data_IF_756652518780
#
_entry.id   IF_756652518780
#
_cell.length_a   1.000
_cell.length_b   1.000
_cell.length_c   1.000
_cell.angle_alpha   90.00
_cell.angle_beta   90.00
_cell.angle_gamma   90.00
#
_symmetry.space_group_name_H-M   'P 1'
#
loop_
_entity.id
_entity.type
_entity.pdbx_description
1 polymer ?
#
# COMPACT_ATOMS: atom_id res chain seq x y z
N UNK A 1 21.74 -16.41 15.90
CA UNK A 1 21.40 -16.13 14.27
C UNK A 1 20.08 -16.08 14.11
N UNK A 2 19.64 -14.78 13.83
CA UNK A 2 18.85 -14.49 13.16
C UNK A 2 17.92 -15.03 12.34
N UNK A 3 18.60 -15.87 11.12
CA UNK A 3 17.85 -17.02 10.08
C UNK A 3 17.40 -17.89 10.45
N UNK A 4 17.75 -18.48 11.40
CA UNK A 4 16.98 -19.90 12.16
C UNK A 4 15.68 -19.66 13.04
N UNK A 5 15.11 -18.44 12.87
CA UNK A 5 13.82 -18.25 13.94
C UNK A 5 12.52 -17.68 13.17
N UNK A 6 12.76 -17.97 11.34
CA UNK A 6 11.72 -17.82 10.67
C UNK A 6 12.08 -19.19 9.79
N UNK A 7 11.42 -20.17 9.60
CA UNK A 7 10.42 -21.80 8.47
C UNK A 7 9.79 -21.43 9.14
N UNK A 8 8.46 -20.65 8.32
CA UNK A 8 7.10 -21.65 8.66
C UNK A 8 7.18 -22.14 7.49
N UNK A 9 6.67 -23.79 8.02
CA UNK A 9 7.20 -24.88 6.38
C UNK A 9 5.37 -25.61 6.69
N UNK A 10 5.00 -25.87 5.89
CA UNK A 10 3.44 -26.80 5.74
C UNK A 10 4.28 -28.29 5.35
N UNK A 11 3.99 -29.14 6.26
CA UNK A 11 4.29 -30.50 5.74
C UNK A 11 3.07 -30.99 4.80
N UNK A 12 3.12 -31.02 3.64
CA UNK A 12 2.00 -31.48 2.68
C UNK A 12 1.66 -33.30 2.97
N UNK A 13 2.50 -33.84 3.87
CA UNK A 13 2.29 -35.30 4.33
C UNK A 13 1.41 -35.57 5.59
N UNK A 14 0.97 -34.06 6.09
CA UNK A 14 -0.15 -34.22 7.32
C UNK A 14 -1.24 -33.43 6.94
N UNK A 15 -1.08 -33.38 5.39
CA UNK A 15 -2.11 -32.59 4.80
C UNK A 15 -4.15 -33.51 4.84
N UNK A 16 -3.56 -34.69 5.83
CA UNK A 16 -5.19 -35.45 5.26
C UNK A 16 -6.49 -35.44 6.38
N UNK A 17 -5.92 -34.89 7.36
CA UNK A 17 -7.00 -34.13 7.89
C UNK A 17 -7.26 -32.47 8.65
N UNK A 18 -8.63 -32.49 9.16
CA UNK A 18 -8.58 -30.93 9.69
C UNK A 18 -7.58 -30.56 10.78
N UNK A 19 -7.38 -31.57 11.91
CA UNK A 19 -6.61 -31.42 12.92
C UNK A 19 -4.89 -31.53 12.71
N UNK A 20 -4.70 -31.98 11.92
CA UNK A 20 -3.49 -32.06 11.64
C UNK A 20 -3.27 -30.19 10.78
N UNK A 21 -4.40 -29.95 9.99
CA UNK A 21 -3.72 -28.89 9.52
C UNK A 21 -4.00 -27.33 10.67
N UNK A 22 -5.20 -27.55 11.64
CA UNK A 22 -4.92 -26.94 13.08
C UNK A 22 -3.91 -26.83 13.60
N UNK A 23 -3.05 -28.00 13.64
CA UNK A 23 -2.04 -27.80 14.29
C UNK A 23 -0.79 -27.28 13.91
N UNK A 24 -0.47 -27.18 12.72
CA UNK A 24 0.89 -26.72 11.64
C UNK A 24 0.22 -25.45 11.60
N UNK A 25 -1.20 -24.87 11.64
CA UNK A 25 -1.50 -23.13 11.86
C UNK A 25 -1.31 -23.01 12.33
N UNK A 26 -1.36 -23.48 14.21
CA UNK A 26 -0.96 -23.23 15.50
C UNK A 26 0.45 -22.73 15.48
N UNK A 27 1.24 -24.25 15.02
CA UNK A 27 2.89 -23.78 15.29
C UNK A 27 3.28 -22.44 13.88
N UNK A 28 2.80 -22.38 13.24
CA UNK A 28 3.14 -21.40 12.35
C UNK A 28 2.74 -20.23 13.16
N UNK A 29 1.65 -19.71 13.62
CA UNK A 29 1.26 -18.77 14.33
C UNK A 29 2.16 -18.72 15.34
N UNK A 30 2.43 -19.49 16.41
CA UNK A 30 3.92 -19.38 17.54
C UNK A 30 5.02 -18.58 16.64
N UNK A 31 5.65 -19.88 14.98
CA UNK A 31 6.87 -19.23 15.15
C UNK A 31 6.60 -17.43 14.40
N UNK A 32 5.44 -17.23 13.71
CA UNK A 32 5.47 -15.63 13.46
C UNK A 32 5.63 -15.06 14.63
N UNK A 33 4.89 -15.39 16.04
CA UNK A 33 4.99 -14.19 16.84
C UNK A 33 7.02 -14.25 17.55
N UNK A 34 7.15 -15.30 17.57
CA UNK A 34 9.04 -15.50 18.08
C UNK A 34 9.23 -14.87 16.67
N UNK A 35 9.31 -15.20 14.97
CA UNK A 35 9.94 -14.33 14.57
C UNK A 35 10.23 -12.76 14.78
N UNK A 36 8.43 -12.26 14.77
CA UNK A 36 8.06 -10.81 15.10
C UNK A 36 8.92 -9.99 16.32
N UNK A 37 8.84 -11.13 17.36
CA UNK A 37 9.36 -10.62 19.04
C UNK A 37 10.98 -10.30 18.77
N UNK A 38 11.86 -11.97 17.90
CA UNK A 38 13.20 -11.77 17.51
C UNK A 38 13.18 -10.65 16.17
N UNK A 39 12.50 -9.58 15.97
CA UNK A 39 12.88 -8.44 15.15
C UNK A 39 12.65 -8.92 13.50
N UNK A 40 12.66 -9.81 13.36
CA UNK A 40 12.54 -10.23 11.60
C UNK A 40 11.63 -9.33 11.06
N UNK A 41 12.53 -8.99 9.50
CA UNK A 41 11.96 -7.82 8.67
C UNK A 41 10.49 -8.16 8.33
N UNK A 42 9.73 -7.56 8.35
CA UNK A 42 8.16 -8.02 8.44
C UNK A 42 8.08 -8.49 7.08
N UNK A 43 8.92 -7.65 5.83
CA UNK A 43 7.99 -8.33 4.31
C UNK A 43 8.93 -9.83 4.66
N UNK A 44 9.34 -9.94 4.87
CA UNK A 44 10.01 -11.42 5.31
C UNK A 44 8.94 -12.53 6.28
N UNK A 45 8.37 -12.34 6.69
CA UNK A 45 7.41 -12.80 7.63
C UNK A 45 6.35 -12.73 6.73
N UNK A 46 5.87 -12.04 6.74
CA UNK A 46 4.68 -11.67 5.38
C UNK A 46 4.83 -12.60 4.49
N UNK A 47 6.52 -12.88 3.45
CA UNK A 47 6.07 -13.79 2.79
C UNK A 47 6.17 -15.39 3.09
N UNK A 48 7.07 -15.41 4.30
CA UNK A 48 6.92 -16.89 4.50
C UNK A 48 5.78 -17.34 5.14
N UNK A 49 4.61 -16.30 5.62
CA UNK A 49 3.36 -16.66 5.82
C UNK A 49 2.74 -17.19 4.57
N UNK A 50 2.86 -16.33 3.61
CA UNK A 50 2.25 -16.82 2.53
C UNK A 50 2.42 -17.72 2.22
N UNK A 51 4.06 -18.12 2.05
CA UNK A 51 4.33 -19.36 1.13
C UNK A 51 4.04 -20.41 1.95
N UNK A 52 4.05 -20.94 3.21
CA UNK A 52 3.29 -21.54 3.99
C UNK A 52 1.68 -22.28 3.90
N UNK A 53 0.73 -20.77 3.39
CA UNK A 53 -0.43 -21.02 3.28
C UNK A 53 -0.43 -21.51 1.88
N UNK A 54 0.05 -21.26 1.25
CA UNK A 54 0.31 -21.34 -0.65
C UNK A 54 0.55 -22.78 -0.71
N UNK A 55 1.68 -23.48 0.07
CA UNK A 55 1.80 -24.84 0.26
C UNK A 55 0.63 -26.10 1.03
N UNK A 56 -0.06 -25.22 1.76
CA UNK A 56 -1.39 -25.73 2.39
C UNK A 56 -2.24 -25.61 1.42
N UNK A 57 -2.67 -24.62 0.94
CA UNK A 57 -3.70 -24.65 -0.47
C UNK A 57 -3.33 -25.09 -1.14
N UNK A 58 -2.36 -25.16 -1.78
CA UNK A 58 -2.00 -26.24 -3.31
C UNK A 58 -2.53 -27.65 -2.81
N UNK A 59 -1.45 -28.00 -1.86
CA UNK A 59 -1.65 -29.38 -1.47
C UNK A 59 -3.27 -30.03 -1.21
N UNK A 60 -3.96 -29.05 -0.52
CA UNK A 60 -5.48 -29.16 -0.31
C UNK A 60 -6.00 -29.85 -1.65
N UNK A 61 -5.60 -28.64 -2.37
CA UNK A 61 -6.99 -28.02 -3.54
C UNK A 61 -6.04 -29.46 -4.45
N UNK A 62 -5.23 -30.00 -4.44
CA UNK A 62 -4.64 -31.28 -5.21
C UNK A 62 -5.37 -32.46 -5.14
N UNK A 63 -5.79 -32.62 -3.66
CA UNK A 63 -6.25 -33.90 -2.84
C UNK A 63 -7.46 -33.71 -3.03
N UNK A 64 -8.05 -32.41 -3.14
CA UNK A 64 -9.64 -32.51 -2.88
C UNK A 64 -10.44 -32.11 -3.99
N UNK A 65 -9.82 -31.27 -5.08
CA UNK A 65 -10.15 -30.95 -6.09
C UNK A 65 -10.06 -31.33 -7.59
N UNK A 66 -8.61 -31.68 -7.37
CA UNK A 66 -8.11 -32.25 -8.97
C UNK A 66 -8.48 -33.20 -8.76
N UNK A 67 -8.48 -34.02 -10.34
CA UNK A 67 -8.17 -35.76 -10.22
C UNK A 67 -7.09 -35.91 -11.31
N UNK A 68 -6.04 -36.43 -10.92
CA UNK A 68 -4.64 -37.58 -11.39
C UNK A 68 -4.65 -37.36 -12.96
N UNK A 69 -6.22 -37.40 -13.65
CA UNK A 69 -6.72 -37.87 -15.08
C UNK A 69 -6.69 -37.40 -16.03
N UNK A 70 -7.46 -36.15 -15.69
CA UNK A 70 -7.82 -34.72 -16.27
C UNK A 70 -7.14 -33.41 -16.49
N UNK A 71 -6.88 -32.96 -17.42
CA UNK A 71 -6.46 -31.26 -17.28
C UNK A 71 -7.29 -30.79 -16.33
N UNK A 72 -7.43 -30.00 -15.23
CA UNK A 72 -7.89 -29.16 -14.55
C UNK A 72 -8.57 -28.15 -15.26
N UNK A 73 -10.15 -27.78 -15.06
CA UNK A 73 -10.50 -26.66 -16.08
C UNK A 73 -10.75 -25.56 -15.33
N UNK A 74 -10.13 -25.28 -13.85
CA UNK A 74 -10.05 -24.55 -12.87
C UNK A 74 -8.44 -24.45 -12.37
N UNK A 75 -8.39 -23.17 -11.79
CA UNK A 75 -7.62 -22.41 -11.50
C UNK A 75 -7.82 -21.48 -10.18
N UNK A 76 -6.71 -22.15 -8.69
CA UNK A 76 -6.75 -21.14 -7.49
C UNK A 76 -5.88 -20.45 -7.40
N UNK A 77 -6.47 -19.07 -7.23
CA UNK A 77 -6.05 -17.80 -7.51
C UNK A 77 -5.79 -17.13 -5.89
N UNK A 78 -4.74 -16.61 -5.74
CA UNK A 78 -4.86 -16.17 -4.65
C UNK A 78 -4.39 -14.51 -5.06
N UNK A 79 -5.81 -13.41 -4.58
CA UNK A 79 -6.15 -12.06 -5.24
C UNK A 79 -6.11 -11.26 -3.87
N UNK A 80 -5.92 -9.76 -3.99
CA UNK A 80 -6.26 -8.65 -3.00
C UNK A 80 -4.59 -8.87 -2.46
N UNK A 81 -4.52 -8.92 -1.13
CA UNK A 81 -3.66 -8.89 -0.54
C UNK A 81 -2.87 -9.72 -0.50
N UNK A 82 -3.02 -10.79 -0.40
CA UNK A 82 -2.54 -12.60 -0.03
C UNK A 82 -2.04 -12.64 -1.78
N UNK A 83 -2.49 -11.86 -2.75
CA UNK A 83 -2.15 -12.30 -4.41
C UNK A 83 -0.44 -11.46 -4.41
N UNK A 84 -0.68 -10.33 -3.73
CA UNK A 84 0.95 -9.45 -3.22
C UNK A 84 1.75 -9.95 -2.26
N UNK A 85 1.69 -11.31 -1.95
CA UNK A 85 2.02 -12.12 -0.85
C UNK A 85 2.53 -11.14 0.61
N UNK A 86 1.72 -10.02 0.92
CA UNK A 86 1.21 -9.21 1.56
C UNK A 86 0.72 -9.49 3.04
N UNK A 87 0.24 -11.23 3.56
CA UNK A 87 -0.18 -11.32 4.27
C UNK A 87 -0.11 -11.61 5.66
N UNK A 88 -0.40 -10.36 6.87
CA UNK A 88 -0.47 -10.09 7.75
C UNK A 88 -1.24 -11.63 8.76
N UNK A 89 -0.46 -11.33 10.18
CA UNK A 89 -1.26 -12.71 11.05
C UNK A 89 -2.23 -12.72 10.89
N UNK A 90 -3.51 -11.61 11.39
CA UNK A 90 -4.97 -12.07 11.08
C UNK A 90 -5.45 -11.40 10.08
N UNK A 91 -4.73 -11.28 9.19
CA UNK A 91 -5.59 -11.33 7.89
C UNK A 91 -6.19 -12.23 6.72
N UNK A 92 -7.74 -11.92 6.11
CA UNK A 92 -8.24 -12.95 5.32
C UNK A 92 -7.07 -13.49 4.46
N UNK A 93 -7.66 -15.02 3.70
CA UNK A 93 -7.05 -15.54 2.85
C UNK A 93 -7.87 -14.99 1.49
N UNK A 94 -8.33 -14.15 0.65
CA UNK A 94 -8.56 -14.30 -0.41
C UNK A 94 -8.25 -15.04 -2.02
N UNK A 95 -9.36 -15.49 -1.74
CA UNK A 95 -9.19 -16.65 -2.86
C UNK A 95 -9.94 -16.33 -4.59
N UNK A 96 -9.53 -16.47 -5.54
CA UNK A 96 -10.22 -16.24 -6.82
C UNK A 96 -10.80 -18.30 -7.52
N UNK A 97 -11.30 -18.37 -7.25
CA UNK A 97 -11.81 -19.97 -8.25
C UNK A 97 -12.02 -19.78 -9.41
N UNK A 98 -11.14 -19.72 -10.17
CA UNK A 98 -11.32 -19.26 -11.72
C UNK A 98 -11.98 -20.79 -12.52
N UNK A 99 -12.96 -20.80 -13.44
CA UNK A 99 -13.52 -21.83 -14.55
C UNK A 99 -13.46 -21.15 -15.43
N UNK A 100 -12.80 -22.26 -16.57
CA UNK A 100 -12.62 -22.21 -17.87
C UNK A 100 -14.26 -21.95 -18.22
N UNK A 101 -15.63 -23.25 -18.00
CA UNK A 101 -16.67 -22.62 -18.44
C UNK A 101 -17.57 -23.04 -17.35
N UNK A 102 -19.09 -22.88 -17.59
CA UNK A 102 -19.83 -23.25 -16.39
C UNK A 102 -19.19 -24.55 -15.46
N UNK A 103 -19.27 -24.85 -14.31
CA UNK A 103 -19.19 -25.99 -13.59
C UNK A 103 -19.94 -26.84 -13.66
N UNK A 104 -19.76 -28.28 -13.75
CA UNK A 104 -20.32 -29.20 -13.47
C UNK A 104 -20.69 -29.65 -12.23
N UNK A 105 -21.81 -30.00 -11.75
CA UNK A 105 -22.24 -30.51 -10.61
C UNK A 105 -21.39 -31.42 -9.72
N UNK A 106 -20.60 -31.85 -10.22
CA UNK A 106 -18.92 -32.88 -8.98
C UNK A 106 -18.03 -31.56 -9.19
N UNK A 107 -17.40 -30.58 -10.13
CA UNK A 107 -16.86 -29.58 -9.95
C UNK A 107 -17.22 -28.76 -8.67
N UNK A 108 -18.28 -27.88 -8.96
CA UNK A 108 -19.04 -27.24 -7.61
C UNK A 108 -19.07 -28.02 -6.28
N UNK A 109 -19.89 -29.60 -6.29
CA UNK A 109 -19.35 -30.20 -4.95
C UNK A 109 -18.12 -30.58 -4.16
N UNK A 110 -16.80 -30.51 -4.97
CA UNK A 110 -15.68 -30.71 -4.87
C UNK A 110 -14.77 -28.79 -4.37
N UNK A 111 -15.22 -27.86 -4.75
CA UNK A 111 -15.10 -26.45 -4.70
C UNK A 111 -15.28 -26.49 -3.30
N UNK A 112 -16.87 -26.95 -3.14
CA UNK A 112 -17.79 -26.67 -1.71
C UNK A 112 -16.82 -27.12 -0.41
N UNK A 113 -16.67 -28.44 -0.88
CA UNK A 113 -16.25 -29.31 -0.31
C UNK A 113 -14.82 -28.65 0.46
N UNK A 114 -13.93 -28.10 -0.44
CA UNK A 114 -12.69 -27.38 -0.20
C UNK A 114 -13.01 -26.51 0.37
N UNK A 115 -13.85 -25.33 -0.01
CA UNK A 115 -13.99 -24.08 1.06
C UNK A 115 -14.70 -24.76 2.61
N UNK A 116 -15.43 -25.23 2.57
CA UNK A 116 -15.65 -26.10 4.00
C UNK A 116 -14.77 -26.43 4.69
N UNK A 117 -13.67 -27.30 4.16
CA UNK A 117 -12.34 -27.40 4.90
C UNK A 117 -11.16 -27.03 5.24
N UNK A 118 -11.08 -25.58 4.44
CA UNK A 118 -10.22 -24.47 4.94
C UNK A 118 -11.32 -23.89 6.05
N UNK A 119 -12.34 -23.18 6.15
CA UNK A 119 -13.42 -23.17 7.31
C UNK A 119 -13.23 -23.79 8.90
N UNK A 120 -13.54 -24.90 8.50
CA UNK A 120 -13.31 -26.17 9.29
C UNK A 120 -12.05 -26.39 9.92
N UNK A 121 -10.59 -25.86 8.99
CA UNK A 121 -9.15 -25.96 9.75
C UNK A 121 -8.98 -24.27 10.45
N UNK A 122 -10.33 -23.58 10.13
CA UNK A 122 -10.30 -22.17 10.91
C UNK A 122 -9.44 -21.25 10.65
N UNK A 123 -9.60 -21.40 9.37
CA UNK A 123 -8.92 -20.30 8.45
C UNK A 123 -10.24 -19.13 8.04
N UNK A 124 -9.81 -18.18 7.85
CA UNK A 124 -10.96 -16.73 7.59
C UNK A 124 -10.54 -16.78 5.84
N UNK A 125 -11.44 -17.49 5.33
CA UNK A 125 -11.44 -17.08 3.52
C UNK A 125 -12.34 -17.04 3.13
N UNK A 126 -12.02 -15.48 2.52
CA UNK A 126 -12.94 -14.61 1.30
C UNK A 126 -12.78 -15.30 -0.06
N UNK A 127 -13.99 -15.68 -0.69
CA UNK A 127 -13.64 -16.79 -1.98
C UNK A 127 -14.72 -15.85 -2.83
N UNK A 128 -14.55 -16.09 -4.47
CA UNK A 128 -15.30 -16.33 -5.53
C UNK A 128 -15.13 -17.20 -6.58
N UNK A 129 -16.16 -17.75 -6.88
CA UNK A 129 -15.99 -18.74 -7.93
C UNK A 129 -16.64 -18.41 -9.34
N UNK A 130 -16.23 -17.79 -10.31
CA UNK A 130 -16.27 -17.24 -11.25
C UNK A 130 -15.98 -17.67 -12.70
N UNK A 131 -16.60 -17.97 -13.85
CA UNK A 131 -15.96 -18.02 -15.09
C UNK A 131 -15.28 -16.54 -15.74
N UNK A 132 -14.71 -17.09 -16.27
CA UNK A 132 -13.58 -15.98 -17.25
C UNK A 132 -14.45 -14.43 -17.83
N UNK A 133 -15.93 -14.66 -18.02
CA UNK A 133 -16.89 -13.92 -18.50
C UNK A 133 -17.46 -13.00 -17.24
N UNK A 134 -18.04 -13.43 -16.04
CA UNK A 134 -18.37 -12.99 -15.10
C UNK A 134 -17.13 -12.27 -14.72
N UNK A 135 -15.67 -12.96 -14.58
CA UNK A 135 -15.01 -11.79 -13.92
C UNK A 135 -14.83 -10.25 -14.80
N UNK A 136 -14.64 -10.64 -16.10
CA UNK A 136 -14.82 -9.52 -17.14
C UNK A 136 -15.86 -8.12 -17.16
N UNK A 137 -17.07 -9.02 -17.04
CA UNK A 137 -18.82 -8.17 -16.47
C UNK A 137 -18.94 -7.55 -15.14
N UNK A 138 -18.14 -8.16 -14.20
CA UNK A 138 -17.48 -7.26 -12.40
C UNK A 138 -16.77 -6.26 -12.70
N UNK A 139 -15.58 -6.79 -13.27
CA UNK A 139 -14.21 -5.77 -13.48
C UNK A 139 -14.44 -4.62 -14.03
N UNK A 140 -15.37 -4.28 -15.08
CA UNK A 140 -16.02 -3.19 -15.73
C UNK A 140 -16.45 -2.36 -15.06
N UNK A 141 -17.34 -3.42 -13.94
CA UNK A 141 -18.62 -2.39 -13.21
C UNK A 141 -17.90 -1.50 -11.93
N UNK A 142 -16.69 -2.45 -11.78
CA UNK A 142 -16.32 -2.14 -10.32
C UNK A 142 -14.65 -1.90 -10.13
N UNK A 143 -14.32 -0.82 -10.09
CA UNK A 143 -12.37 -0.19 -9.89
C UNK A 143 -12.05 -0.80 -8.66
N UNK A 144 -12.98 -1.73 -7.82
CA UNK A 144 -12.41 -2.44 -6.67
C UNK A 144 -12.12 -3.81 -7.31
N UNK A 145 -12.68 -4.26 -7.52
CA UNK A 145 -12.84 -5.97 -8.91
C UNK A 145 -11.41 -6.15 -9.73
N UNK A 146 -11.85 -5.04 -10.44
CA UNK A 146 -10.49 -4.59 -11.27
C UNK A 146 -9.24 -5.09 -10.96
N UNK A 147 -8.84 -3.92 -9.47
CA UNK A 147 -7.60 -3.74 -8.83
C UNK A 147 -7.35 -5.39 -8.27
N UNK A 148 -8.38 -6.00 -7.38
CA UNK A 148 -7.98 -6.93 -6.59
C UNK A 148 -7.49 -8.14 -7.78
N UNK A 149 -8.24 -7.99 -8.83
CA UNK A 149 -7.43 -8.92 -10.29
C UNK A 149 -6.23 -8.73 -10.75
N UNK A 150 -5.94 -7.29 -10.49
CA UNK A 150 -4.43 -7.02 -10.88
C UNK A 150 -3.75 -7.37 -9.85
N UNK A 151 -3.62 -7.79 -8.97
CA UNK A 151 -3.24 -8.39 -7.84
C UNK A 151 -3.15 -9.72 -8.14
N UNK A 152 -3.94 -10.70 -8.80
CA UNK A 152 -3.87 -11.78 -9.06
C UNK A 152 -2.65 -12.88 -9.19
N UNK A 153 -2.54 -14.11 -8.34
CA UNK A 153 -1.40 -15.13 -8.34
C UNK A 153 -1.84 -16.48 -8.45
N UNK A 154 -1.06 -16.93 -9.11
CA UNK A 154 -1.83 -18.31 -9.74
C UNK A 154 -0.77 -19.28 -8.13
N UNK A 155 -1.75 -19.89 -7.62
CA UNK A 155 -1.39 -21.40 -6.72
C UNK A 155 -1.52 -23.01 -7.44
N UNK A 156 -2.44 -22.95 -7.54
CA UNK A 156 -2.73 -24.52 -8.15
C UNK A 156 -4.01 -24.52 -9.36
N UNK A 157 -3.72 -25.20 -10.24
CA UNK A 157 -4.72 -25.65 -11.43
C UNK A 157 -3.95 -25.21 -12.82
N UNK A 158 -5.15 -24.93 -14.02
CA UNK A 158 -4.50 -24.52 -14.78
C UNK A 158 -4.04 -23.35 -14.94
N UNK A 159 -2.76 -22.93 -15.19
CA UNK A 159 -2.13 -21.74 -15.09
C UNK A 159 -3.05 -20.83 -16.23
N UNK A 160 -3.00 -21.19 -17.46
CA UNK A 160 -3.42 -20.38 -19.01
C UNK A 160 -4.65 -19.69 -18.76
N UNK A 161 -5.35 -20.33 -17.55
CA UNK A 161 -6.68 -19.17 -16.84
C UNK A 161 -6.19 -17.86 -16.72
N UNK A 162 -4.92 -17.80 -15.51
CA UNK A 162 -4.71 -16.37 -14.98
C UNK A 162 -4.08 -15.57 -16.23
N UNK A 163 -3.62 -16.13 -17.19
CA UNK A 163 -3.09 -15.32 -18.67
C UNK A 163 -4.16 -14.91 -19.55
N UNK A 164 -5.16 -16.13 -19.40
CA UNK A 164 -6.44 -15.84 -20.08
C UNK A 164 -6.79 -14.66 -19.37
N UNK A 165 -7.10 -14.27 -18.41
CA UNK A 165 -7.79 -13.46 -17.57
C UNK A 165 -6.82 -11.78 -17.19
N UNK A 166 -5.98 -12.21 -16.90
CA UNK A 166 -4.86 -10.76 -16.90
C UNK A 166 -4.96 -9.73 -18.25
N UNK A 167 -5.00 -11.00 -19.48
CA UNK A 167 -5.31 -10.27 -20.54
C UNK A 167 -6.38 -9.83 -21.06
N UNK A 168 -8.00 -10.27 -20.48
CA UNK A 168 -8.85 -9.57 -20.54
C UNK A 168 -9.27 -8.46 -19.96
N UNK A 169 -8.71 -7.99 -18.67
CA UNK A 169 -8.65 -6.95 -17.78
C UNK A 169 -7.66 -6.37 -17.93
N UNK A 170 -6.92 -6.30 -18.86
CA UNK A 170 -5.73 -5.81 -19.68
C UNK A 170 -6.29 -3.92 -19.48
N UNK A 171 -5.29 -2.72 -19.42
CA UNK A 171 -6.02 -1.65 -19.71
C UNK A 171 -6.62 -1.20 -21.13
N UNK A 172 -6.00 -1.37 -22.17
CA UNK A 172 -6.44 -1.64 -23.47
C UNK A 172 -7.94 -2.38 -23.66
N UNK A 173 -8.72 -2.68 -22.76
CA UNK A 173 -9.58 -3.23 -22.98
C UNK A 173 -10.83 -3.01 -21.85
N UNK A 174 -10.32 -2.29 -20.55
CA UNK A 174 -11.28 -1.97 -19.57
C UNK A 174 -9.96 -1.01 -18.25
N UNK A 175 -11.24 -0.41 -18.28
CA UNK A 175 -10.47 0.83 -17.25
C UNK A 175 -8.74 1.60 -18.42
N UNK A 176 -9.29 2.42 -19.08
CA UNK A 176 -7.77 2.74 -19.65
C UNK A 176 -6.95 3.79 -17.88
N UNK A 177 -5.56 3.88 -17.99
CA UNK A 177 -5.09 4.56 -17.11
C UNK A 177 -5.67 5.88 -17.07
N UNK A 178 -6.31 6.63 -17.88
CA UNK A 178 -7.12 7.71 -17.42
C UNK A 178 -7.82 7.62 -16.52
N UNK A 179 -8.95 6.69 -16.86
CA UNK A 179 -10.32 6.28 -16.01
C UNK A 179 -9.35 5.46 -14.81
N UNK A 180 -8.77 4.64 -14.40
CA UNK A 180 -8.64 4.50 -13.74
C UNK A 180 -8.02 5.23 -12.37
N UNK A 181 -7.02 6.18 -12.95
CA UNK A 181 -6.61 7.08 -12.51
C UNK A 181 -7.36 7.37 -11.37
N UNK A 182 -8.21 8.34 -12.21
CA UNK A 182 -9.05 9.63 -11.81
C UNK A 182 -10.58 8.71 -10.91
N UNK A 183 -10.42 7.33 -10.97
CA UNK A 183 -11.45 6.70 -9.78
C UNK A 183 -10.75 6.05 -8.70
N UNK A 184 -9.32 6.13 -8.82
CA UNK A 184 -7.92 6.05 -7.68
C UNK A 184 -7.96 6.79 -6.75
N UNK A 185 -7.97 7.97 -7.39
CA UNK A 185 -7.75 9.08 -6.76
C UNK A 185 -9.03 9.53 -5.85
N UNK A 186 -10.31 8.94 -6.24
CA UNK A 186 -11.72 9.83 -6.01
C UNK A 186 -11.78 9.24 -4.55
N UNK A 187 -11.54 7.52 -4.90
CA UNK A 187 -11.27 6.26 -3.93
C UNK A 187 -10.50 6.94 -2.69
N UNK A 188 -9.21 7.44 -3.01
CA UNK A 188 -8.68 8.28 -1.70
C UNK A 188 -8.97 9.00 -0.99
N UNK A 189 -9.27 10.55 -1.75
CA UNK A 189 -10.01 11.35 -1.42
C UNK A 189 -11.03 10.99 -0.48
N UNK A 190 -11.80 10.46 -0.76
CA UNK A 190 -13.38 9.59 0.01
C UNK A 190 -12.81 8.81 1.41
N UNK A 191 -11.46 8.45 1.15
CA UNK A 191 -10.81 6.91 2.29
C UNK A 191 -10.30 8.39 3.16
N UNK A 192 -9.56 9.33 2.98
CA UNK A 192 -8.94 10.36 3.88
C UNK A 192 -9.83 11.20 4.03
N UNK A 193 -10.99 11.41 3.93
CA UNK A 193 -12.39 12.52 4.43
C UNK A 193 -12.62 11.32 5.44
N UNK A 194 -13.14 10.00 5.30
CA UNK A 194 -13.57 9.25 6.34
C UNK A 194 -12.57 8.74 7.32
N UNK A 195 -11.34 9.23 7.32
CA UNK A 195 -10.36 8.06 8.36
C UNK A 195 -9.15 10.05 8.98
N UNK A 196 -9.48 10.96 8.38
CA UNK A 196 -8.70 12.75 8.50
C UNK A 196 -9.85 13.40 9.09
N UNK A 197 -11.01 13.13 8.80
CA UNK A 197 -11.95 14.22 9.57
C UNK A 197 -12.34 13.35 10.88
N UNK A 198 -11.51 13.78 12.24
CA UNK A 198 -12.23 13.95 13.44
C UNK A 198 -11.19 13.48 14.75
N UNK A 199 -11.56 13.75 15.64
CA UNK A 199 -10.72 13.76 17.03
C UNK A 199 -9.98 12.69 17.70
N UNK A 200 -9.84 11.78 16.60
CA UNK A 200 -8.94 10.41 16.75
C UNK A 200 -7.74 10.40 16.19
N UNK A 201 -7.13 11.35 15.67
CA UNK A 201 -5.78 11.40 15.12
C UNK A 201 -4.52 10.52 16.06
N UNK A 202 -5.07 10.80 17.61
CA UNK A 202 -4.27 9.96 18.51
C UNK A 202 -4.29 8.65 18.26
N UNK A 203 -5.68 7.94 17.77
CA UNK A 203 -5.46 6.30 17.44
C UNK A 203 -5.31 6.02 15.86
N UNK A 204 -4.37 6.32 15.07
CA UNK A 204 -4.73 6.28 13.86
C UNK A 204 -4.39 4.97 13.03
N UNK A 205 -5.19 5.13 12.28
CA UNK A 205 -5.30 3.87 11.12
C UNK A 205 -4.29 3.19 10.13
N UNK A 206 -3.37 2.09 10.47
CA UNK A 206 -1.90 2.00 9.95
C UNK A 206 -2.54 1.65 8.62
N UNK A 207 -3.17 1.33 8.15
CA UNK A 207 -3.74 0.70 6.58
C UNK A 207 -4.42 1.34 5.71
N UNK A 208 -5.87 2.08 6.23
CA UNK A 208 -6.57 3.24 5.80
C UNK A 208 -6.21 4.36 5.78
N UNK A 209 -5.65 5.11 6.66
CA UNK A 209 -5.23 6.42 7.37
C UNK A 209 -4.61 7.39 5.86
N UNK A 210 -4.79 8.78 5.94
CA UNK A 210 -3.55 9.51 5.13
C UNK A 210 -2.37 9.13 5.59
N UNK A 211 -1.36 9.03 4.44
CA UNK A 211 -0.25 8.31 4.22
C UNK A 211 0.09 6.76 4.87
N UNK A 212 -1.17 5.95 4.96
CA UNK A 212 -1.10 4.24 5.50
C UNK A 212 -0.70 3.78 4.42
N UNK A 213 -0.88 2.40 4.54
CA UNK A 213 -0.54 0.89 3.49
C UNK A 213 -1.18 1.65 1.90
N UNK A 214 -2.75 1.75 2.38
CA UNK A 214 -3.10 2.00 1.21
C UNK A 214 -2.61 3.28 0.26
N UNK A 215 -2.14 4.10 0.90
CA UNK A 215 -1.71 4.94 -0.02
C UNK A 215 -0.27 4.99 -0.90
N UNK A 216 0.00 3.83 -0.43
CA UNK A 216 1.80 3.22 -1.59
C UNK A 216 0.84 2.27 -2.17
N UNK A 217 -0.22 1.44 -1.69
CA UNK A 217 -0.56 0.69 -2.62
C UNK A 217 -1.33 1.68 -4.16
N UNK A 218 -1.87 2.24 -3.88
CA UNK A 218 -2.62 3.58 -4.56
C UNK A 218 -1.33 3.97 -6.03
N UNK A 219 -0.38 3.90 -5.44
CA UNK A 219 0.67 4.77 -6.05
C UNK A 219 1.56 3.43 -7.09
N UNK A 220 1.24 2.23 -6.26
CA UNK A 220 1.77 0.76 -7.24
C UNK A 220 0.55 0.56 -8.11
N UNK A 221 -0.85 0.45 -7.81
CA UNK A 221 -1.70 0.43 -8.87
C UNK A 221 -1.65 1.29 -9.79
N UNK A 222 -2.01 2.70 -9.63
CA UNK A 222 -1.79 3.40 -10.79
C UNK A 222 0.09 3.10 -11.35
N UNK A 223 0.60 3.03 -10.95
CA UNK A 223 1.93 2.84 -11.69
C UNK A 223 1.75 1.21 -12.62
N UNK A 224 1.17 0.31 -11.54
CA UNK A 224 0.70 -0.81 -12.63
C UNK A 224 0.08 -0.56 -13.83
N UNK A 225 -0.89 0.38 -14.05
CA UNK A 225 -2.23 0.42 -14.63
C UNK A 225 -1.32 1.24 -15.98
N UNK A 226 -0.43 1.69 -15.61
CA UNK A 226 -0.32 2.81 -16.58
C UNK A 226 1.45 2.11 -17.30
N UNK A 227 2.17 1.60 -16.33
CA UNK A 227 3.48 1.57 -16.79
C UNK A 227 3.60 -0.08 -17.06
N UNK A 228 2.81 -0.78 -16.51
CA UNK A 228 2.88 -2.42 -16.75
C UNK A 228 3.47 -2.86 -15.66
N UNK A 229 3.67 -2.01 -14.28
CA UNK A 229 4.34 -2.70 -12.88
C UNK A 229 4.04 -1.78 -11.82
N UNK A 230 4.05 -3.07 -11.07
CA UNK A 230 3.68 -2.48 -9.96
C UNK A 230 5.15 -2.16 -8.68
N UNK A 231 6.30 -2.09 -9.42
CA UNK A 231 7.42 -1.99 -8.78
C UNK A 231 8.07 -0.66 -8.21
N UNK A 232 7.87 -0.55 -7.24
CA UNK A 232 8.54 1.07 -6.83
C UNK A 232 9.72 1.45 -7.05
N UNK A 233 10.78 0.25 -7.45
CA UNK A 233 12.39 0.53 -7.94
C UNK A 233 11.60 0.94 -9.56
N UNK A 234 11.15 0.17 -10.18
CA UNK A 234 10.94 0.03 -11.65
C UNK A 234 10.27 1.79 -12.14
N UNK A 235 9.45 2.81 -11.08
CA UNK A 235 8.80 3.55 -11.48
C UNK A 235 10.01 4.80 -10.65
N UNK A 236 10.95 4.46 -10.30
CA UNK A 236 11.90 5.19 -10.53
C UNK A 236 12.89 5.33 -11.79
N UNK A 237 13.22 3.99 -12.36
CA UNK A 237 13.44 4.47 -13.57
C UNK A 237 12.89 4.60 -15.05
N UNK A 238 11.82 5.03 -14.54
CA UNK A 238 10.56 5.47 -15.19
C UNK A 238 10.88 7.61 -15.15
N UNK A 239 11.81 7.94 -14.25
CA UNK A 239 11.89 9.00 -13.59
C UNK A 239 10.86 9.90 -12.45
N UNK A 240 9.70 9.05 -12.07
CA UNK A 240 8.61 9.23 -11.25
C UNK A 240 8.88 9.30 -10.54
N UNK A 241 10.33 8.44 -9.51
CA UNK A 241 10.34 8.26 -8.11
C UNK A 241 12.22 8.87 -8.10
N UNK A 242 12.88 9.25 -7.45
CA UNK A 242 14.04 9.42 -6.81
C UNK A 242 14.91 8.17 -6.44
N UNK A 243 15.87 7.56 -5.90
CA UNK A 243 15.94 6.35 -5.17
C UNK A 243 15.85 7.02 -3.69
N UNK A 244 16.04 8.21 -3.28
CA UNK A 244 15.74 8.12 -2.02
C UNK A 244 14.21 8.14 -1.53
N UNK A 245 13.31 8.74 -2.17
CA UNK A 245 11.47 8.64 -2.13
C UNK A 245 11.30 7.11 -2.26
N UNK A 246 12.12 6.34 -3.27
CA UNK A 246 11.84 4.72 -3.07
C UNK A 246 12.57 4.29 -1.40
N UNK A 247 13.53 4.60 -1.08
CA UNK A 247 14.05 4.37 -0.11
C UNK A 247 12.68 4.65 1.16
N UNK A 248 12.32 5.64 1.00
CA UNK A 248 11.28 6.18 1.96
C UNK A 248 9.68 5.54 2.08
N UNK A 249 9.18 5.52 0.45
CA UNK A 249 8.27 4.13 0.57
C UNK A 249 8.59 3.34 1.30
N UNK A 250 9.37 2.39 1.17
CA UNK A 250 9.63 0.87 1.14
C UNK A 250 10.11 1.01 3.03
N UNK A 251 10.85 2.09 4.12
CA UNK A 251 10.86 2.18 5.04
C UNK A 251 10.10 2.45 5.97
N UNK A 252 9.49 3.43 5.07
CA UNK A 252 7.63 3.61 5.74
C UNK A 252 7.00 2.42 5.61
N UNK A 253 6.66 1.47 4.72
CA UNK A 253 5.90 0.55 4.32
C UNK A 253 6.29 -0.62 5.20
N UNK A 254 7.90 -0.95 5.44
CA UNK A 254 8.48 -1.87 6.43
C UNK A 254 7.92 -1.41 8.34
N UNK A 255 7.95 -0.33 8.50
CA UNK A 255 7.24 0.67 9.59
C UNK A 255 5.73 0.48 10.23
N UNK A 256 5.13 0.63 9.04
CA UNK A 256 3.53 -0.05 9.21
C UNK A 256 3.08 -1.46 8.74
N UNK A 257 4.22 -2.18 8.49
CA UNK A 257 3.87 -4.00 8.15
C UNK A 257 4.29 -4.04 9.59
N UNK A 258 5.26 -3.29 10.36
CA UNK A 258 5.64 -4.01 11.56
C UNK A 258 4.38 -3.42 12.60
N UNK A 259 3.92 -2.60 12.80
CA UNK A 259 3.22 -2.31 13.27
C UNK A 259 2.07 -3.06 13.38
N UNK A 260 1.61 -3.14 11.89
CA UNK A 260 0.37 -4.10 11.52
C UNK A 260 0.49 -5.67 12.16
N UNK A 261 1.73 -5.97 12.26
CA UNK A 261 2.08 -7.08 12.60
C UNK A 261 1.59 -7.46 14.24
N UNK A 262 2.08 -6.03 14.90
CA UNK A 262 2.18 -6.17 16.31
C UNK A 262 0.75 -6.15 16.80
N UNK A 263 -0.13 -5.35 15.85
CA UNK A 263 -1.63 -5.21 16.50
C UNK A 263 -2.11 -6.96 16.08
N UNK A 264 -2.16 -7.13 15.14
CA UNK A 264 -2.67 -8.51 14.73
C UNK A 264 -2.19 -9.98 15.83
N UNK A 265 -0.96 -10.01 16.31
CA UNK A 265 -0.44 -10.79 17.35
C UNK A 265 -0.98 -10.22 18.01
N UNK A 266 -1.03 -9.23 18.85
CA UNK A 266 -1.87 -8.85 20.27
C UNK A 266 -2.57 -8.80 20.52
N UNK A 267 -3.66 -8.46 19.25
CA UNK A 267 -4.87 -8.78 19.68
C UNK A 267 -5.82 -10.47 18.97
N UNK A 268 -5.00 -10.88 18.17
CA UNK A 268 -5.64 -12.22 17.67
C UNK A 268 -6.77 -12.15 16.52
N UNK A 269 -6.91 -11.07 15.91
CA UNK A 269 -7.39 -10.62 14.91
C UNK A 269 -7.25 -9.20 13.78
N UNK A 270 -7.76 -9.12 12.73
CA UNK A 270 -7.42 -7.97 12.06
C UNK A 270 -7.98 -6.94 12.70
N UNK A 271 -6.92 -6.37 13.39
CA UNK A 271 -6.88 -5.00 14.43
C UNK A 271 -5.87 -3.88 13.09
N UNK A 272 -6.12 -2.86 12.92
CA UNK A 272 -5.48 -1.68 12.33
C UNK A 272 -5.29 -0.70 12.80
N UNK A 273 -6.04 -0.26 13.70
CA UNK A 273 -6.40 1.11 14.30
C UNK A 273 -4.78 0.92 15.72
N UNK A 274 -4.33 1.93 15.78
CA UNK A 274 -3.74 2.19 17.10
C UNK A 274 -4.18 2.54 18.25
N UNK A 275 -4.54 1.89 18.81
CA UNK A 275 -5.86 2.43 20.23
C UNK A 275 -4.58 2.43 20.74
N UNK A 276 -5.05 3.35 22.14
CA UNK A 276 -4.10 3.99 23.04
C UNK A 276 -3.67 2.33 24.12
N UNK A 277 -4.35 1.95 24.26
CA UNK A 277 -4.19 0.59 25.05
C UNK A 277 -2.89 -0.32 23.96
N UNK A 278 -3.05 -0.36 22.72
CA UNK A 278 -1.87 -1.14 21.76
C UNK A 278 -0.85 -0.55 21.90
N UNK A 279 -1.13 1.24 21.93
CA UNK A 279 0.18 2.07 21.38
C UNK A 279 1.48 2.05 22.65
N UNK A 280 0.47 1.45 23.89
CA UNK A 280 1.78 0.92 24.54
C UNK A 280 2.35 -0.56 24.69
N UNK A 281 1.76 -1.32 24.32
CA UNK A 281 1.87 -2.67 24.40
C UNK A 281 2.62 -2.87 22.94
N UNK A 282 2.86 -2.41 21.97
CA UNK A 282 3.83 -2.04 20.50
C UNK A 282 4.88 -1.58 21.12
N UNK A 283 5.00 0.00 22.02
CA UNK A 283 6.06 0.75 21.87
C UNK A 283 7.21 -0.46 23.13
N UNK A 284 6.59 -1.32 24.45
CA UNK A 284 7.10 -1.71 24.98
C UNK A 284 8.06 -2.76 24.05
N UNK A 285 6.89 -3.55 23.07
CA UNK A 285 7.35 -4.74 22.14
C UNK A 285 8.41 -4.58 21.03
N UNK A 286 8.94 -3.32 20.60
CA UNK A 286 9.11 -2.92 19.75
C UNK A 286 10.63 -2.02 20.26
N UNK A 287 10.75 -2.11 21.28
CA UNK A 287 11.78 -2.06 22.88
C UNK A 287 12.41 -0.42 22.97
N UNK A 288 11.03 0.33 22.81
CA UNK A 288 11.36 1.84 23.38
C UNK A 288 10.94 1.53 25.06
N UNK A 289 11.50 2.24 25.74
CA UNK A 289 12.00 2.30 27.18
C UNK A 289 11.60 3.70 27.56
N UNK A 290 10.84 3.85 28.58
CA UNK A 290 10.58 5.69 28.92
C UNK A 290 12.38 5.82 29.65
N UNK A 291 11.81 7.23 29.68
CA UNK A 291 12.72 8.24 30.02
C UNK A 291 12.04 9.12 29.86
N UNK A 292 13.03 10.56 29.49
CA UNK A 292 12.68 11.90 30.02
C UNK A 292 11.39 12.31 28.85
N UNK A 293 11.14 11.12 27.91
CA UNK A 293 10.10 10.98 27.16
C UNK A 293 9.30 9.24 26.83
N UNK A 294 8.05 9.28 27.01
CA UNK A 294 6.99 7.73 27.11
C UNK A 294 7.79 7.16 26.11
N UNK A 295 7.86 5.95 26.56
CA UNK A 295 7.97 5.05 25.25
C UNK A 295 6.89 4.74 24.28
N UNK A 296 5.81 4.94 24.57
CA UNK A 296 4.70 5.55 23.56
C UNK A 296 4.74 6.89 22.74
N UNK A 297 5.14 7.84 23.44
CA UNK A 297 5.42 9.05 22.67
C UNK A 297 6.90 8.98 21.75
N UNK A 298 7.41 8.23 22.19
CA UNK A 298 8.98 7.84 21.31
C UNK A 298 8.26 6.68 19.88
N UNK A 299 7.48 6.12 20.28
CA UNK A 299 7.10 5.38 19.10
C UNK A 299 5.46 6.32 18.43
N UNK A 300 5.00 6.88 18.80
CA UNK A 300 3.71 7.66 18.13
C UNK A 300 4.97 8.91 17.22
N UNK A 301 5.63 9.27 18.06
CA UNK A 301 6.36 10.25 17.41
C UNK A 301 7.25 9.87 15.82
N UNK A 302 7.58 8.34 15.69
CA UNK A 302 8.23 7.71 14.95
C UNK A 302 6.98 7.55 13.59
N UNK A 303 5.82 7.02 14.38
CA UNK A 303 4.80 6.92 13.25
C UNK A 303 4.36 8.33 12.52
N UNK A 304 3.72 9.05 13.00
CA UNK A 304 3.64 10.35 12.43
C UNK A 304 4.51 11.38 11.87
N UNK A 305 6.16 11.24 12.37
CA UNK A 305 7.06 11.69 11.31
C UNK A 305 6.93 10.75 9.46
N UNK A 306 6.48 9.40 9.79
CA UNK A 306 6.67 8.75 8.61
C UNK A 306 5.49 8.87 7.87
N UNK A 307 4.41 8.93 8.51
CA UNK A 307 3.23 9.12 7.65
C UNK A 307 3.34 10.19 7.16
N UNK A 308 3.53 11.67 8.07
CA UNK A 308 4.04 12.83 7.26
C UNK A 308 4.39 12.78 6.12
N UNK A 309 5.33 11.97 5.64
CA UNK A 309 6.73 11.85 4.78
C UNK A 309 6.20 10.90 3.64
N UNK A 310 5.35 9.93 4.38
CA UNK A 310 4.56 9.00 3.02
C UNK A 310 3.19 9.96 2.55
N UNK A 311 2.47 10.61 3.06
CA UNK A 311 1.71 11.70 2.70
C UNK A 311 1.84 12.09 1.92
N UNK A 312 2.55 13.14 1.92
CA UNK A 312 3.75 14.28 1.16
C UNK A 312 4.34 13.40 -0.01
N UNK A 313 5.17 12.51 -0.49
CA UNK A 313 5.16 11.21 -1.09
C UNK A 313 4.02 11.07 -1.99
N UNK A 314 2.86 10.53 -1.40
CA UNK A 314 1.83 10.37 -2.39
C UNK A 314 1.02 11.32 -3.10
N UNK A 315 1.00 12.39 -2.07
CA UNK A 315 0.69 13.90 -2.98
C UNK A 315 1.45 14.32 -4.26
N UNK A 316 2.83 14.38 -4.29
CA UNK A 316 3.89 14.63 -5.19
C UNK A 316 3.99 13.68 -6.47
N UNK A 317 3.24 11.98 -6.03
CA UNK A 317 3.46 11.15 -7.31
C UNK A 317 2.16 11.35 -7.62
N UNK A 318 0.97 11.18 -6.88
CA UNK A 318 -0.29 11.80 -7.63
C UNK A 318 -0.14 12.72 -9.04
N UNK A 319 0.34 14.19 -8.26
CA UNK A 319 0.19 14.94 -9.10
C UNK A 319 1.13 14.81 -10.61
N UNK A 320 2.48 13.97 -10.50
CA UNK A 320 3.10 13.93 -11.57
C UNK A 320 2.23 12.91 -12.27
N UNK A 321 1.56 11.46 -11.93
CA UNK A 321 0.76 10.71 -12.48
C UNK A 321 -0.42 11.56 -13.39
N UNK A 322 -1.24 12.86 -12.54
CA UNK A 322 -2.03 13.22 -13.10
C UNK A 322 -0.92 14.48 -14.34
N UNK A 323 -0.46 14.93 -14.16
CA UNK A 323 0.43 14.95 -15.31
C UNK A 323 0.93 14.54 -16.28
N UNK A 324 0.77 13.05 -16.33
CA UNK A 324 1.55 12.02 -17.36
C UNK A 324 0.43 11.50 -17.70
N UNK A 325 -0.77 11.35 -17.49
CA UNK A 325 -1.91 10.48 -17.62
C UNK A 325 -3.50 11.63 -17.98
N UNK A 326 -3.71 12.66 -17.52
CA UNK A 326 -4.53 13.98 -18.09
C UNK A 326 -4.27 15.01 -18.56
N UNK A 327 -2.76 15.07 -18.59
CA UNK A 327 -2.33 16.28 -19.54
C UNK A 327 -2.31 16.38 -21.23
N UNK A 328 -3.12 16.70 -21.86
CA UNK A 328 -3.19 16.71 -23.13
C UNK A 328 -3.00 17.69 -24.21
N UNK A 329 -3.17 19.00 -23.49
CA UNK A 329 -3.00 20.21 -24.13
C UNK A 329 -1.38 20.55 -23.73
N UNK A 330 -0.98 21.62 -23.82
CA UNK A 330 -0.26 22.81 -23.83
C UNK A 330 -0.23 23.38 -22.35
N UNK A 331 0.43 22.96 -21.15
CA UNK A 331 0.46 24.04 -20.51
C UNK A 331 0.26 25.02 -20.27
N UNK A 332 -0.50 25.82 -19.49
CA UNK A 332 -0.45 27.22 -19.47
C UNK A 332 0.72 27.95 -18.11
N UNK A 333 1.51 28.82 -18.26
CA UNK A 333 2.57 28.87 -17.84
C UNK A 333 2.92 30.37 -17.77
N UNK A 334 2.40 30.78 -16.57
CA UNK A 334 2.13 32.10 -15.92
C UNK A 334 3.77 32.64 -15.39
N UNK A 335 4.72 33.90 -15.83
CA UNK A 335 5.67 34.21 -14.58
C UNK A 335 5.07 34.95 -13.44
N UNK A 336 5.22 34.75 -12.52
CA UNK A 336 5.02 35.88 -11.37
C UNK A 336 6.45 36.64 -10.87
N UNK A 337 7.31 35.76 -10.39
CA UNK A 337 8.78 36.56 -10.60
C UNK A 337 9.64 35.56 -10.94
N UNK A 338 10.76 35.64 -10.89
CA UNK A 338 12.32 35.57 -11.64
C UNK A 338 12.68 34.43 -10.48
N UNK A 339 11.96 34.18 -9.57
CA UNK A 339 11.90 32.40 -8.40
C UNK A 339 10.87 32.03 -8.81
N UNK A 340 9.69 32.43 -9.16
CA UNK A 340 8.41 31.68 -9.21
C UNK A 340 7.88 31.99 -10.82
N UNK A 341 6.88 30.73 -11.16
CA UNK A 341 5.65 30.69 -12.17
C UNK A 341 4.79 30.13 -12.02
N UNK A 342 3.64 30.43 -12.66
CA UNK A 342 2.16 29.22 -12.22
C UNK A 342 2.59 27.83 -13.69
N UNK A 343 2.04 26.76 -13.40
CA UNK A 343 1.89 26.22 -14.13
C UNK A 343 0.66 25.41 -14.06
N UNK A 344 -0.57 25.74 -14.79
CA UNK A 344 -1.56 25.12 -14.49
C UNK A 344 -2.47 25.29 -13.22
N UNK A 345 -1.76 26.42 -13.12
CA UNK A 345 -2.72 27.28 -11.10
C UNK A 345 -1.71 26.56 -10.29
N UNK A 346 -0.62 25.33 -10.28
CA UNK A 346 0.66 25.45 -9.86
C UNK A 346 1.74 25.77 -9.57
N UNK A 347 2.14 26.52 -8.62
CA UNK A 347 3.10 26.90 -7.88
C UNK A 347 4.62 26.35 -8.48
N UNK A 348 5.49 26.93 -9.10
CA UNK A 348 6.61 26.20 -9.68
C UNK A 348 7.82 26.99 -9.54
N UNK A 349 8.69 26.32 -8.88
CA UNK A 349 9.99 27.09 -8.73
C UNK A 349 10.85 27.19 -10.47
N UNK A 350 11.27 28.62 -10.37
CA UNK A 350 11.64 28.90 -11.99
C UNK A 350 13.31 28.45 -12.09
N UNK A 351 13.84 27.75 -11.12
CA UNK A 351 14.82 27.18 -11.78
C UNK A 351 15.33 25.97 -10.20
N UNK A 352 16.15 24.61 -10.56
CA UNK A 352 16.34 24.05 -9.22
C UNK A 352 17.16 24.77 -8.21
N UNK A 353 17.78 25.47 -8.36
CA UNK A 353 18.79 26.58 -7.81
C UNK A 353 18.14 27.92 -6.49
N UNK A 354 17.00 27.96 -6.66
CA UNK A 354 15.94 29.00 -6.29
C UNK A 354 16.46 28.75 -4.49
N UNK A 355 15.82 27.98 -3.97
CA UNK A 355 16.60 27.97 -2.68
C UNK A 355 18.20 28.34 -2.11
N UNK A 356 18.66 27.55 -2.59
CA UNK A 356 20.20 27.68 -2.88
C UNK A 356 20.80 28.86 -2.93
N UNK A 357 20.37 29.88 -3.98
CA UNK A 357 20.61 30.65 -3.66
C UNK A 357 20.11 32.13 -2.97
N UNK A 358 18.89 31.89 -3.04
CA UNK A 358 18.00 32.77 -2.34
C UNK A 358 17.09 31.91 -1.20
N UNK A 359 17.53 31.18 0.04
CA UNK A 359 17.17 30.40 0.75
C UNK A 359 15.83 31.36 1.27
N UNK A 360 15.47 33.04 1.84
CA UNK A 360 14.22 33.41 2.17
C UNK A 360 13.15 32.94 1.38
N UNK A 361 13.38 32.56 -0.39
CA UNK A 361 12.28 32.20 -1.13
C UNK A 361 11.34 30.95 -1.06
N UNK A 362 12.12 30.26 0.41
CA UNK A 362 11.17 28.78 1.37
C UNK A 362 10.07 29.97 1.73
N UNK A 363 10.61 30.82 2.01
CA UNK A 363 8.66 31.74 2.80
C UNK A 363 8.43 32.02 2.06
N UNK A 364 8.87 32.67 1.03
CA UNK A 364 8.56 33.21 -0.29
C UNK A 364 7.08 32.68 -1.19
N UNK A 365 7.72 31.50 -1.17
CA UNK A 365 6.93 30.40 -2.13
C UNK A 365 5.60 30.25 -1.17
N UNK A 366 5.32 30.15 0.09
CA UNK A 366 4.44 29.79 0.97
C UNK A 366 3.34 31.30 0.88
N UNK A 367 3.97 32.54 1.18
CA UNK A 367 3.83 33.47 1.10
C UNK A 367 2.74 33.95 -0.29
N UNK A 368 3.42 33.56 -1.55
CA UNK A 368 2.90 33.62 -3.02
C UNK A 368 1.77 32.57 -3.07
N UNK A 369 1.54 31.42 -2.39
CA UNK A 369 0.69 30.48 -2.53
C UNK A 369 -0.75 30.89 -2.12
N UNK A 370 -0.43 31.87 -0.80
CA UNK A 370 -1.55 32.26 0.09
C UNK A 370 -2.40 33.86 -0.53
N UNK A 371 -1.44 34.48 -1.38
CA UNK A 371 -1.87 35.85 -2.05
C UNK A 371 -1.77 36.15 -3.62
N UNK A 372 -1.11 35.25 -4.30
CA UNK A 372 -1.11 35.03 -5.79
C UNK A 372 -2.63 34.36 -6.47
N UNK A 373 -3.70 35.11 -6.67
CA UNK A 373 -4.95 34.71 -7.27
C UNK A 373 -4.88 33.34 -8.38
N UNK A 374 -5.24 32.35 -8.14
CA UNK A 374 -5.47 31.01 -8.96
C UNK A 374 -4.15 30.12 -8.44
N UNK A 375 -3.43 30.31 -8.07
CA UNK A 375 -2.42 29.88 -6.94
C UNK A 375 -3.12 28.53 -5.92
N UNK A 376 -2.99 27.27 -6.33
CA UNK A 376 -3.84 26.65 -5.70
C UNK A 376 -3.24 25.97 -4.99
N UNK A 377 -2.14 24.87 -5.32
CA UNK A 377 -0.86 24.03 -4.66
C UNK A 377 0.24 24.77 -5.32
N UNK A 378 1.24 23.95 -4.69
CA UNK A 378 2.46 23.78 -5.11
C UNK A 378 2.66 22.53 -6.17
N UNK A 379 3.46 22.64 -7.32
CA UNK A 379 3.79 21.62 -7.89
C UNK A 379 5.33 20.72 -7.33
N UNK A 380 4.97 19.56 -7.80
CA UNK A 380 5.39 18.51 -7.10
C UNK A 380 7.17 18.52 -7.22
N UNK A 381 7.48 18.90 -8.19
CA UNK A 381 8.85 19.10 -8.66
C UNK A 381 9.44 20.37 -7.79
N UNK A 382 8.46 21.04 -7.06
CA UNK A 382 8.48 22.98 -6.33
C UNK A 382 8.60 21.57 -4.74
N UNK A 383 7.82 20.88 -4.20
CA UNK A 383 7.73 20.80 -3.29
C UNK A 383 8.61 19.67 -2.80
N UNK A 384 9.63 18.81 -4.29
CA UNK A 384 10.64 18.36 -3.89
C UNK A 384 12.01 19.06 -3.61
N UNK A 385 11.92 20.30 -4.09
CA UNK A 385 12.78 21.45 -4.01
C UNK A 385 12.93 22.24 -2.93
N UNK A 386 11.66 22.39 -2.48
CA UNK A 386 11.96 22.26 -0.66
C UNK A 386 12.12 21.86 -0.29
N UNK A 387 11.88 20.38 -0.03
CA UNK A 387 12.09 19.25 1.33
C UNK A 387 13.56 18.86 1.31
N UNK A 388 14.30 19.20 -0.43
CA UNK A 388 15.28 19.36 -0.34
C UNK A 388 16.36 19.94 0.36
N UNK A 389 16.20 21.47 0.37
CA UNK A 389 16.83 22.60 1.09
C UNK A 389 16.00 22.80 2.71
N UNK A 390 15.03 21.85 2.96
CA UNK A 390 15.11 22.17 4.58
C UNK A 390 15.91 22.58 5.50
N UNK A 391 17.43 22.03 5.14
CA UNK A 391 18.26 22.32 6.32
C UNK A 391 19.17 23.89 6.36
N UNK A 392 18.31 24.48 5.27
CA UNK A 392 18.78 26.30 4.80
C UNK A 392 17.56 26.78 6.03
N UNK A 393 17.13 26.22 6.89
CA UNK A 393 16.23 27.10 7.66
C UNK A 393 17.19 27.08 9.30
N UNK A 394 18.33 27.52 9.24
CA UNK A 394 18.55 27.68 10.55
C UNK A 394 18.83 28.86 11.58
N UNK A 395 19.68 29.11 12.51
CA UNK A 395 19.55 30.63 13.23
C UNK A 395 20.08 31.27 12.01
N UNK A 396 20.44 31.89 11.30
CA UNK A 396 20.89 32.86 10.32
C UNK A 396 19.47 33.41 9.86
N UNK A 397 19.13 31.68 8.66
CA UNK A 397 18.10 31.97 8.08
C UNK A 397 16.96 32.84 9.06
N UNK A 398 16.60 32.42 9.93
CA UNK A 398 15.63 32.90 11.07
C UNK A 398 15.85 34.26 11.49
N UNK A 399 17.05 34.38 11.51
CA UNK A 399 17.73 36.27 12.09
C UNK A 399 17.44 37.20 10.89
N UNK A 400 17.64 36.44 9.66
CA UNK A 400 17.44 37.50 8.62
C UNK A 400 15.93 38.30 8.30
N UNK A 401 15.86 39.97 8.73
CA UNK A 401 15.08 40.54 8.18
C UNK A 401 13.92 40.06 7.38
N UNK A 402 14.50 39.63 5.90
CA UNK A 402 13.27 39.60 5.05
C UNK A 402 12.97 37.96 5.52
N UNK A 403 13.36 37.24 6.28
CA UNK A 403 12.64 36.07 6.38
C UNK A 403 11.71 36.18 7.48
N UNK A 404 11.89 37.51 8.88
CA UNK A 404 10.71 37.29 9.46
C UNK A 404 9.89 38.65 9.12
N UNK A 405 9.80 39.34 8.03
CA UNK A 405 9.08 39.63 7.43
C UNK A 405 7.97 39.03 6.28
N UNK A 406 8.96 38.37 5.91
CA UNK A 406 7.63 37.13 5.03
C UNK A 406 6.91 36.96 5.38
N UNK A 407 7.67 35.80 7.18
CA UNK A 407 6.64 34.51 7.75
C UNK A 407 5.88 35.50 8.78
N UNK A 408 5.94 36.66 8.82
CA UNK A 408 4.97 38.14 9.23
C UNK A 408 3.49 38.21 8.51
N UNK A 409 4.24 38.44 7.12
CA UNK A 409 3.10 38.27 6.19
C UNK A 409 2.31 36.97 5.94
N UNK A 410 2.68 36.43 6.15
CA UNK A 410 2.14 35.21 6.17
C UNK A 410 0.64 34.78 7.20
N UNK A 411 1.16 35.29 8.52
CA UNK A 411 0.63 35.35 9.47
C UNK A 411 -0.40 36.17 9.65
N UNK A 412 -0.36 37.30 8.83
CA UNK A 412 -1.56 38.76 8.07
C UNK A 412 -2.68 37.71 7.36
N UNK A 413 -2.07 37.12 6.61
CA UNK A 413 -2.76 36.97 5.37
C UNK A 413 -3.73 36.10 6.08
N UNK A 414 -4.90 36.21 5.11
CA UNK A 414 -6.39 35.55 5.76
C UNK A 414 -6.52 34.07 5.66
#
# INVERSE_FOLDING_TARGET
>A
MPQRALRLRFDERAADSVEQCRAQLAEAKAGMSAAHAAKIRPGRLLRSHSDFIDNMLSSLWKGLVEEESTPSRLALIAVGGYGRQELHPGSDIDLLILRARDSSNSESVKIESFIRFLWDVGLQVGHSTRTLQECVSQAKADITVVTNLMEARHLSGDPTLLDRLATRVAPERMWSPRKFFEAKRQEQIQRHQRYGETAYNLEPHVKEGPGGLRDIQTIQWVGHRYFGTPDLEKLSDEGFLTNAEVRELLSGRELLWRLRNGLHLLTGRSEDRLLFDYQREIASEFGYRDGAQLAVEKLMKRYFQTVKKLRVLNEILLQHFEEAILTTSKRQVTPINRRFRTVDGLLEAANPNVFKRQPFALLEAFLLLIQEPGVRDFRGDTVRLIRKHLKLIDGNFRRDIRCRSLFMEILKSP
#
